data_IF_324581201513
#
_entry.id   IF_324581201513
#
_cell.length_a   1.000
_cell.length_b   1.000
_cell.length_c   1.000
_cell.angle_alpha   90.00
_cell.angle_beta   90.00
_cell.angle_gamma   90.00
#
_symmetry.space_group_name_H-M   'P 1'
#
loop_
_entity.id
_entity.type
_entity.pdbx_description
1 polymer ?
#
# COMPACT_ATOMS: atom_id res chain seq x y z
N UNK A 1 -4.76 7.87 -32.15
CA UNK A 1 -4.82 7.56 -31.59
C UNK A 1 -4.41 7.19 -30.26
N UNK A 2 -4.79 8.16 -29.59
CA UNK A 2 -4.44 8.53 -27.88
C UNK A 2 -5.59 8.18 -27.03
N UNK A 3 -5.75 7.03 -26.05
CA UNK A 3 -6.94 7.10 -25.63
C UNK A 3 -7.21 7.98 -24.52
N UNK A 4 -7.69 9.32 -24.11
CA UNK A 4 -7.49 9.57 -22.88
C UNK A 4 -8.50 9.08 -22.38
N UNK A 5 -7.89 8.23 -20.63
CA UNK A 5 -9.17 7.92 -20.00
C UNK A 5 -8.57 7.46 -18.86
N UNK A 6 -8.76 8.34 -17.68
CA UNK A 6 -9.04 7.86 -16.69
C UNK A 6 -9.44 9.38 -15.73
N UNK A 7 -11.09 9.17 -15.35
CA UNK A 7 -11.22 10.29 -14.49
C UNK A 7 -10.68 10.67 -13.41
N UNK A 8 -10.35 11.87 -13.12
CA UNK A 8 -9.18 11.83 -12.08
C UNK A 8 -10.52 12.32 -10.85
N UNK A 9 -11.05 11.35 -10.65
CA UNK A 9 -11.61 10.96 -9.30
C UNK A 9 -10.72 11.52 -7.99
N UNK A 10 -10.68 12.85 -7.44
CA UNK A 10 -9.63 12.86 -6.60
C UNK A 10 -9.46 12.04 -5.82
N UNK A 11 -8.72 11.84 -5.22
CA UNK A 11 -8.21 10.72 -3.82
C UNK A 11 -8.96 11.13 -2.46
N UNK A 12 -10.15 11.12 -1.88
CA UNK A 12 -10.79 11.40 -1.03
C UNK A 12 -9.57 11.40 0.24
N UNK A 13 -8.79 11.89 0.76
CA UNK A 13 -7.96 12.64 1.92
C UNK A 13 -8.21 11.34 3.13
N UNK A 14 -7.89 10.12 2.79
CA UNK A 14 -7.81 8.94 3.67
C UNK A 14 -7.15 7.73 3.55
N UNK A 15 -7.32 6.83 3.81
CA UNK A 15 -6.56 5.32 4.04
C UNK A 15 -7.20 4.71 2.50
N UNK A 16 -6.54 4.50 1.92
CA UNK A 16 -5.93 3.81 0.35
C UNK A 16 -5.09 2.51 0.72
N UNK A 17 -5.43 1.47 0.36
CA UNK A 17 -4.42 0.00 0.57
C UNK A 17 -3.96 0.16 -0.61
N UNK A 18 -4.82 0.14 -1.59
CA UNK A 18 -4.23 0.07 -3.16
C UNK A 18 -3.26 0.46 -3.42
N UNK A 19 -2.79 1.72 -3.01
CA UNK A 19 -1.85 2.77 -3.63
C UNK A 19 -0.88 1.56 -3.11
N UNK A 20 -1.00 0.94 -1.78
CA UNK A 20 0.09 0.50 -1.13
C UNK A 20 0.92 -0.92 -1.96
N UNK A 21 -0.60 -1.56 -2.62
CA UNK A 21 -0.46 -2.71 -3.47
C UNK A 21 0.19 -2.32 -4.38
N UNK A 22 -0.02 -1.51 -5.58
CA UNK A 22 0.49 -1.19 -6.59
C UNK A 22 2.30 -0.35 -6.68
N UNK A 23 2.07 -0.08 -5.44
CA UNK A 23 3.72 0.27 -5.54
C UNK A 23 4.38 -0.74 -4.95
N UNK A 24 4.11 -2.19 -4.20
CA UNK A 24 4.51 -3.23 -4.11
C UNK A 24 4.91 -3.94 -5.21
N UNK A 25 4.05 -3.75 -6.40
CA UNK A 25 4.07 -4.38 -7.48
C UNK A 25 5.02 -3.25 -8.16
N UNK A 26 4.95 -2.51 -8.51
CA UNK A 26 5.68 -1.76 -9.22
C UNK A 26 7.20 -2.16 -8.56
N UNK A 27 7.59 -1.67 -7.44
CA UNK A 27 8.63 -1.40 -6.91
C UNK A 27 9.42 -3.25 -6.79
N UNK A 28 8.87 -4.10 -6.75
CA UNK A 28 9.54 -6.04 -6.97
C UNK A 28 9.11 -6.14 -8.43
N UNK A 29 9.07 -5.12 -9.20
CA UNK A 29 8.23 -5.79 -10.95
C UNK A 29 7.52 -6.90 -11.01
N UNK A 30 6.54 -6.87 -10.16
CA UNK A 30 5.55 -8.16 -10.45
C UNK A 30 4.28 -7.68 -11.46
N UNK A 31 3.81 -8.41 -11.90
CA UNK A 31 2.94 -8.36 -12.87
C UNK A 31 1.43 -8.57 -11.87
N UNK A 32 1.13 -8.81 -11.11
CA UNK A 32 -0.23 -9.46 -10.83
C UNK A 32 -0.48 -10.14 -8.87
N UNK A 33 -1.57 -9.26 -8.70
CA UNK A 33 -1.40 -9.25 -7.14
C UNK A 33 -1.31 -11.18 -6.53
N UNK A 34 -1.27 -12.30 -7.31
CA UNK A 34 -1.01 -13.13 -7.13
C UNK A 34 0.08 -13.51 -6.49
N UNK A 35 1.52 -12.95 -7.64
CA UNK A 35 2.85 -13.15 -7.58
C UNK A 35 3.17 -12.35 -6.01
N UNK A 36 2.82 -11.05 -5.77
CA UNK A 36 2.79 -10.70 -4.58
C UNK A 36 2.28 -11.36 -3.13
N UNK A 37 1.35 -12.08 -3.38
CA UNK A 37 0.52 -12.67 -2.31
C UNK A 37 1.80 -14.12 -2.20
N UNK A 38 2.56 -14.39 -3.19
CA UNK A 38 3.24 -15.33 -3.20
C UNK A 38 4.26 -15.07 -2.48
N UNK A 39 4.77 -14.04 -2.75
CA UNK A 39 6.56 -13.55 -2.02
C UNK A 39 6.26 -13.01 -0.62
N UNK A 40 4.74 -12.55 -0.59
CA UNK A 40 4.17 -11.77 1.00
C UNK A 40 3.37 -13.45 1.82
N UNK A 41 4.02 -14.60 1.39
CA UNK A 41 3.54 -15.48 1.90
C UNK A 41 2.02 -15.74 2.69
N UNK A 42 1.34 -15.12 1.80
CA UNK A 42 0.08 -14.54 2.23
C UNK A 42 -0.69 -15.65 1.14
N UNK A 43 -2.35 -15.58 1.84
CA UNK A 43 -2.87 -16.10 0.49
C UNK A 43 -3.32 -15.07 -0.81
N UNK A 44 -4.00 -15.63 -1.56
CA UNK A 44 -3.88 -14.59 -2.34
C UNK A 44 -5.74 -13.92 -2.57
N UNK A 45 -6.60 -14.85 -1.67
CA UNK A 45 -7.80 -14.12 -1.28
C UNK A 45 -7.99 -12.78 -0.12
N UNK A 46 -6.71 -12.97 0.44
CA UNK A 46 -6.23 -11.63 1.44
C UNK A 46 -6.22 -10.37 0.22
N UNK A 47 -5.12 -10.39 -0.89
CA UNK A 47 -4.96 -9.22 -1.43
C UNK A 47 -6.10 -8.82 -1.96
N UNK A 48 -6.69 -10.11 -2.49
CA UNK A 48 -8.24 -9.56 -3.22
C UNK A 48 -9.25 -8.79 -2.04
N UNK A 49 -9.53 -9.36 -0.82
CA UNK A 49 -10.36 -8.61 0.12
C UNK A 49 -9.44 -7.25 0.25
N UNK A 50 -8.08 -6.91 0.64
CA UNK A 50 -7.87 -5.66 0.37
C UNK A 50 -8.26 -4.64 -0.55
N UNK A 51 -8.06 -5.65 -2.01
CA UNK A 51 -8.34 -4.32 -3.28
C UNK A 51 -9.84 -4.20 -3.21
N UNK A 52 -10.64 -5.02 -2.69
CA UNK A 52 -12.11 -4.79 -2.71
C UNK A 52 -12.90 -4.34 -1.05
N UNK A 53 -11.18 -3.56 -0.73
CA UNK A 53 -11.74 -2.55 0.25
C UNK A 53 -12.46 -3.57 2.02
N UNK A 54 -12.80 -4.69 1.72
CA UNK A 54 -13.34 -5.94 2.62
C UNK A 54 -12.24 -6.17 3.51
N UNK A 55 -11.28 -6.01 3.46
CA UNK A 55 -10.73 -6.51 4.70
C UNK A 55 -9.61 -4.99 4.81
N UNK A 56 -9.04 -4.90 5.99
CA UNK A 56 -8.02 -3.28 6.55
C UNK A 56 -6.81 -4.17 6.22
N UNK A 57 -5.57 -3.63 6.33
CA UNK A 57 -4.08 -4.30 6.57
C UNK A 57 -4.09 -4.29 8.12
N UNK A 58 -3.72 -5.37 8.63
CA UNK A 58 -3.07 -5.45 9.32
C UNK A 58 -1.57 -5.62 10.51
N UNK A 59 -1.35 -5.43 11.33
CA UNK A 59 0.06 -4.91 12.02
C UNK A 59 0.72 -5.92 11.39
N UNK A 60 0.37 -7.13 11.46
CA UNK A 60 1.29 -8.16 11.46
C UNK A 60 1.54 -8.56 9.82
N UNK A 61 0.27 -8.37 8.74
CA UNK A 61 0.79 -7.72 7.30
C UNK A 61 1.87 -6.84 7.02
N UNK A 62 1.67 -5.84 7.93
CA UNK A 62 2.73 -4.85 7.53
C UNK A 62 4.27 -5.05 7.63
N UNK A 63 4.20 -5.92 8.86
CA UNK A 63 5.64 -6.17 9.28
C UNK A 63 5.68 -6.75 8.25
N UNK A 64 5.03 -8.16 7.58
CA UNK A 64 5.90 -8.89 6.92
C UNK A 64 5.89 -8.61 5.62
N UNK A 65 5.39 -7.53 4.84
CA UNK A 65 5.48 -6.42 4.35
C UNK A 65 6.72 -5.87 4.30
N UNK A 66 7.25 -5.23 5.36
CA UNK A 66 8.49 -4.89 5.60
C UNK A 66 9.61 -5.83 5.76
N UNK A 67 9.70 -6.81 6.18
CA UNK A 67 10.50 -7.79 6.00
C UNK A 67 11.12 -8.15 4.45
N UNK A 68 9.63 -8.39 3.61
CA UNK A 68 10.15 -9.05 2.50
C UNK A 68 10.13 -7.69 1.10
N UNK A 69 10.50 -6.26 1.56
CA UNK A 69 10.64 -4.79 0.74
C UNK A 69 11.55 -4.31 1.23
N UNK A 70 11.90 -4.69 2.59
CA UNK A 70 12.74 -3.94 3.14
C UNK A 70 12.24 -2.05 3.21
N UNK A 71 11.08 -2.05 3.31
CA UNK A 71 9.99 -0.41 2.94
C UNK A 71 9.77 -0.78 4.35
N UNK A 72 10.67 0.72 4.99
CA UNK A 72 9.93 0.83 6.74
C UNK A 72 8.68 1.36 6.61
N UNK A 73 7.85 0.70 7.98
CA UNK A 73 6.61 0.77 8.53
C UNK A 73 6.03 1.85 7.86
N UNK A 74 7.05 3.11 8.46
CA UNK A 74 6.67 3.92 8.23
C UNK A 74 5.95 4.94 6.85
N UNK A 75 7.27 4.65 5.72
CA UNK A 75 6.70 4.66 4.20
C UNK A 75 5.54 3.73 4.26
N UNK A 76 5.05 2.94 4.26
CA UNK A 76 4.11 1.61 4.19
C UNK A 76 2.81 2.26 4.30
N UNK A 77 2.85 3.05 5.79
CA UNK A 77 1.43 3.49 6.55
C UNK A 77 1.05 4.95 5.45
N UNK A 78 2.44 5.88 4.77
CA UNK A 78 2.18 6.91 4.38
C UNK A 78 1.95 6.92 2.84
N UNK A 79 2.48 5.43 2.05
CA UNK A 79 1.70 5.12 1.04
C UNK A 79 -0.03 4.65 1.02
N UNK A 80 -0.34 4.22 2.35
CA UNK A 80 -1.63 3.56 2.52
C UNK A 80 -2.72 4.94 2.35
N UNK A 81 -1.59 6.40 3.24
CA UNK A 81 -2.09 7.72 3.56
C UNK A 81 -2.72 7.56 5.28
N UNK A 82 -2.23 6.64 5.41
CA UNK A 82 -2.20 6.08 7.03
C UNK A 82 -1.51 7.24 8.12
N UNK A 83 -1.86 8.21 7.83
CA UNK A 83 -0.97 9.09 9.01
C UNK A 83 -1.41 9.63 10.17
N UNK A 84 -2.52 8.89 10.51
CA UNK A 84 -3.21 9.29 11.87
C UNK A 84 -2.88 8.18 12.93
N UNK A 85 -1.75 8.04 13.02
CA UNK A 85 -0.92 7.42 14.42
C UNK A 85 -0.77 8.14 15.56
N UNK A 86 -1.44 8.02 16.13
CA UNK A 86 -1.41 8.60 18.05
C UNK A 86 0.37 9.09 18.26
N UNK A 87 1.01 7.52 17.65
CA UNK A 87 2.34 7.21 18.51
C UNK A 87 3.24 7.53 17.73
N UNK A 88 3.29 7.84 16.56
CA UNK A 88 4.31 8.67 15.08
C UNK A 88 3.77 9.34 14.64
N UNK A 89 3.30 11.09 15.30
CA UNK A 89 2.84 11.98 14.84
C UNK A 89 3.72 11.99 13.40
N UNK A 90 3.27 12.88 12.25
CA UNK A 90 4.45 13.08 10.87
C UNK A 90 5.05 14.27 11.28
N UNK A 91 6.18 14.44 11.76
CA UNK A 91 7.04 15.41 12.35
C UNK A 91 8.16 15.40 10.66
N UNK A 92 7.36 16.52 10.05
CA UNK A 92 7.89 17.11 8.82
C UNK A 92 8.70 17.87 9.22
N UNK A 93 10.04 17.21 9.10
CA UNK A 93 11.25 18.06 8.93
C UNK A 93 11.29 18.53 7.67
N UNK A 94 11.38 19.67 7.65
CA UNK A 94 11.64 20.89 6.57
C UNK A 94 13.09 20.86 6.96
N UNK A 95 13.94 20.13 5.24
CA UNK A 95 15.19 20.38 5.62
C UNK A 95 15.24 21.51 4.35
N UNK A 96 15.92 23.05 4.40
CA UNK A 96 15.60 24.02 3.70
C UNK A 96 16.09 24.23 2.74
#
# INVERSE_FOLDING_TARGET
>A
MKRENTRLGAPRKGYDPNRLLDTLLLRQNLKTDAELARILEINPSVISKIRNAKARISASLLLKIHEETDISIRELRNLMGDTKNKYFPFRQSKLN
#
